data_IF_836932951142
#
_entry.id   IF_836932951142
#
_cell.length_a   1.000
_cell.length_b   1.000
_cell.length_c   1.000
_cell.angle_alpha   90.00
_cell.angle_beta   90.00
_cell.angle_gamma   90.00
#
_symmetry.space_group_name_H-M   'P 1'
#
loop_
_entity.id
_entity.type
_entity.pdbx_description
1 polymer ?
#
# COMPACT_ATOMS: atom_id res chain seq x y z
N UNK A 1 -4.11 14.50 -15.15
CA UNK A 1 -3.19 14.68 -14.68
C UNK A 1 -2.03 14.16 -14.56
N UNK A 2 -0.94 15.21 -14.02
CA UNK A 2 0.20 14.90 -14.15
C UNK A 2 1.09 13.06 -13.57
N UNK A 3 2.09 13.38 -14.05
CA UNK A 3 2.81 11.65 -13.49
C UNK A 3 2.85 11.51 -12.08
N UNK A 4 3.47 12.92 -11.22
CA UNK A 4 2.98 12.92 -9.62
C UNK A 4 2.54 12.80 -9.53
N UNK A 5 0.62 13.75 -9.94
CA UNK A 5 -0.16 13.29 -9.30
C UNK A 5 -0.53 11.70 -9.17
N UNK A 6 -0.49 10.98 -10.27
CA UNK A 6 -0.32 9.66 -10.24
C UNK A 6 0.44 8.96 -9.46
N UNK A 7 1.48 8.97 -9.01
CA UNK A 7 2.67 8.49 -8.45
C UNK A 7 1.86 9.01 -6.57
N UNK A 8 1.44 9.98 -6.72
CA UNK A 8 0.58 10.42 -5.16
C UNK A 8 -0.56 9.62 -5.15
N UNK A 9 -1.50 9.10 -5.64
CA UNK A 9 -2.15 8.73 -5.52
C UNK A 9 -2.09 6.77 -5.19
N UNK A 10 -1.11 6.05 -6.14
CA UNK A 10 -0.73 4.87 -5.80
C UNK A 10 0.03 4.76 -4.78
N UNK A 11 0.53 5.65 -4.22
CA UNK A 11 1.45 5.74 -2.60
C UNK A 11 0.18 6.16 -1.54
N UNK A 12 -1.03 6.59 -2.14
CA UNK A 12 -1.82 6.73 -0.69
C UNK A 12 -2.80 5.72 -0.97
N UNK A 13 -2.94 4.82 -2.11
CA UNK A 13 -3.62 3.71 -2.70
C UNK A 13 -2.90 2.59 -1.74
N UNK A 14 -1.49 2.36 -1.85
CA UNK A 14 -0.61 1.29 -1.27
C UNK A 14 -0.91 1.28 0.19
N UNK A 15 -0.57 2.78 0.84
CA UNK A 15 -0.98 2.90 1.87
C UNK A 15 -2.13 2.77 2.88
N UNK A 16 -3.81 2.78 1.99
CA UNK A 16 -4.92 2.37 2.75
C UNK A 16 -4.70 1.06 2.50
N UNK A 17 -4.28 0.06 1.49
CA UNK A 17 -4.31 -1.40 1.44
C UNK A 17 -3.43 -1.78 2.73
N UNK A 18 -2.13 -0.99 2.85
CA UNK A 18 -1.47 -1.66 3.92
C UNK A 18 -1.86 -1.31 5.49
N UNK A 19 -2.96 -0.12 5.38
CA UNK A 19 -3.30 -0.04 6.79
C UNK A 19 -4.61 -1.30 7.26
N UNK A 20 -5.11 -1.27 6.03
CA UNK A 20 -6.09 -2.25 5.99
C UNK A 20 -5.87 -3.70 6.03
N UNK A 21 -4.48 -3.87 5.54
CA UNK A 21 -3.96 -5.04 6.14
C UNK A 21 -3.86 -5.59 7.57
N UNK A 22 -3.29 -4.61 7.86
CA UNK A 22 -2.68 -4.49 9.36
C UNK A 22 -4.32 -4.49 10.23
N UNK A 23 -4.90 -4.04 9.82
CA UNK A 23 -6.19 -3.98 10.94
C UNK A 23 -7.03 -5.26 10.63
N UNK A 24 -6.87 -5.94 9.14
CA UNK A 24 -7.97 -6.88 9.20
C UNK A 24 -6.73 -8.25 10.25
N UNK A 25 -5.40 -8.53 9.66
CA UNK A 25 -4.48 -9.07 10.50
C UNK A 25 -3.55 -8.70 10.71
N UNK A 26 -3.26 -8.09 12.51
CA UNK A 26 -2.43 -7.68 12.50
C UNK A 26 -0.72 -7.96 12.66
N UNK A 27 -1.13 -9.31 12.82
CA UNK A 27 0.78 -10.29 12.08
C UNK A 27 0.78 -9.68 10.85
N UNK A 28 0.22 -9.50 9.87
CA UNK A 28 0.51 -9.56 8.81
C UNK A 28 0.80 -8.23 8.08
N UNK A 29 1.71 -8.23 6.85
CA UNK A 29 2.51 -7.39 6.01
C UNK A 29 1.83 -7.22 4.90
N UNK A 30 1.56 -5.77 4.27
CA UNK A 30 1.68 -6.26 2.95
C UNK A 30 2.77 -6.18 2.36
N UNK A 31 2.67 -6.58 0.96
CA UNK A 31 4.22 -6.15 0.15
C UNK A 31 3.75 -5.94 -1.04
N UNK A 32 3.74 -5.02 -1.62
CA UNK A 32 3.78 -4.59 -3.49
C UNK A 32 4.95 -5.25 -4.32
N UNK A 33 5.02 -5.96 -4.66
CA UNK A 33 6.12 -6.66 -5.21
C UNK A 33 6.97 -6.11 -6.61
N UNK A 34 5.63 -6.34 -7.37
CA UNK A 34 6.20 -5.81 -8.81
C UNK A 34 4.70 -5.40 -9.60
N UNK A 35 5.39 -4.57 -10.32
CA UNK A 35 3.90 -3.79 -11.43
C UNK A 35 3.67 -5.39 -12.53
N UNK A 36 2.32 -5.22 -12.59
CA UNK A 36 2.07 -6.38 -13.47
C UNK A 36 0.96 -5.36 -14.80
N UNK A 37 1.54 -5.37 -15.78
CA UNK A 37 0.86 -4.52 -16.59
C UNK A 37 0.29 -2.77 -16.27
N UNK A 38 -0.69 -3.45 -16.15
CA UNK A 38 -1.37 -1.82 -15.62
C UNK A 38 -1.81 -1.91 -14.04
N UNK A 39 -1.27 -3.05 -13.39
CA UNK A 39 -1.74 -3.08 -11.75
C UNK A 39 -0.38 -3.30 -11.35
N UNK A 40 -0.97 -3.54 -9.94
CA UNK A 40 0.71 -4.13 -9.24
C UNK A 40 0.23 -5.44 -8.36
N UNK A 41 1.22 -6.72 -8.54
CA UNK A 41 0.80 -7.79 -7.56
C UNK A 41 1.45 -7.35 -6.46
N UNK A 42 0.92 -8.00 -5.38
CA UNK A 42 0.72 -7.53 -4.10
C UNK A 42 0.81 -9.13 -3.56
N UNK A 43 1.74 -9.85 -2.17
CA UNK A 43 1.09 -10.75 -1.28
C UNK A 43 1.07 -9.74 -0.15
N UNK A 44 0.51 -10.60 0.98
CA UNK A 44 0.56 -10.88 2.19
C UNK A 44 1.43 -12.02 2.97
N UNK A 45 1.96 -11.23 3.61
CA UNK A 45 3.02 -11.43 4.74
C UNK A 45 2.63 -11.92 6.03
N UNK A 46 2.73 -13.17 6.20
CA UNK A 46 2.52 -13.70 7.97
C UNK A 46 3.96 -13.61 9.03
N UNK A 47 5.07 -13.98 7.49
CA UNK A 47 6.38 -13.81 8.02
C UNK A 47 7.34 -13.83 7.12
N UNK A 48 8.32 -13.71 7.00
CA UNK A 48 9.41 -13.25 5.96
C UNK A 48 9.53 -14.15 5.30
N UNK A 49 8.92 -15.71 5.49
CA UNK A 49 9.23 -16.58 4.39
C UNK A 49 8.26 -17.46 4.30
N UNK A 50 6.09 -16.96 4.73
CA UNK A 50 5.51 -17.27 4.66
C UNK A 50 4.74 -16.30 3.85
N UNK A 51 4.16 -16.54 3.13
CA UNK A 51 2.84 -15.36 2.64
C UNK A 51 1.66 -16.33 3.08
N UNK A 52 0.13 -15.41 3.23
CA UNK A 52 -1.16 -15.63 3.74
C UNK A 52 -1.45 -16.26 2.41
N UNK A 53 -1.88 -17.44 2.19
CA UNK A 53 -3.06 -17.94 1.13
C UNK A 53 -3.78 -17.35 1.11
N UNK A 54 -4.70 -16.97 -0.03
CA UNK A 54 -5.65 -15.66 -0.35
C UNK A 54 -6.62 -16.42 -1.14
N UNK A 55 -7.63 -16.28 -0.50
CA UNK A 55 -9.15 -16.79 -1.02
C UNK A 55 -9.92 -15.66 -1.47
N UNK A 56 -10.72 -15.66 -2.51
CA UNK A 56 -12.00 -14.71 -2.41
C UNK A 56 -12.57 -14.04 -1.63
N UNK A 57 -12.89 -14.69 -0.50
CA UNK A 57 -13.24 -14.12 0.86
C UNK A 57 -12.07 -13.29 0.93
N UNK A 58 -10.69 -13.60 1.65
CA UNK A 58 -10.15 -12.82 2.08
C UNK A 58 -9.56 -11.19 0.60
N UNK A 59 -10.00 -11.41 -0.13
CA UNK A 59 -10.15 -10.54 -0.99
C UNK A 59 -11.63 -9.44 -1.08
N UNK A 60 -12.48 -10.35 -1.07
CA UNK A 60 -13.60 -9.20 -0.42
C UNK A 60 -13.34 -8.94 0.77
N UNK A 61 -13.09 -9.11 2.00
CA UNK A 61 -12.37 -8.65 3.17
C UNK A 61 -11.95 -7.49 3.18
N UNK A 62 -10.83 -8.02 2.43
CA UNK A 62 -9.82 -6.32 2.50
C UNK A 62 -10.53 -5.34 1.69
N UNK A 63 -11.05 -5.51 0.13
CA UNK A 63 -11.40 -4.82 -0.15
C UNK A 63 -12.41 -3.72 0.75
N UNK A 64 -13.29 -4.32 1.21
CA UNK A 64 -14.19 -3.63 2.07
C UNK A 64 -13.89 -2.96 3.08
N UNK A 65 -12.71 -3.36 3.49
CA UNK A 65 -11.94 -2.93 4.32
C UNK A 65 -11.44 -1.47 3.97
N UNK A 66 -10.85 -1.84 2.95
CA UNK A 66 -10.17 -0.33 2.45
C UNK A 66 -11.07 0.67 1.97
N UNK A 67 -12.30 -0.25 1.57
CA UNK A 67 -13.54 1.20 1.35
C UNK A 67 -13.90 1.79 2.37
N UNK A 68 -13.62 0.64 3.57
CA UNK A 68 -13.98 1.59 4.84
C UNK A 68 -13.11 3.14 5.11
N UNK A 69 -11.52 2.92 5.07
CA UNK A 69 -10.78 3.42 5.33
C UNK A 69 -10.90 5.01 4.69
N UNK A 70 -11.28 4.60 3.11
CA UNK A 70 -11.18 5.77 2.34
C UNK A 70 -12.73 6.45 2.13
N UNK A 71 -13.53 5.68 3.35
CA UNK A 71 -15.22 6.76 2.95
C UNK A 71 -14.87 7.15 4.62
N UNK A 72 -13.89 7.15 5.65
CA UNK A 72 -13.75 7.70 6.94
C UNK A 72 -12.87 8.73 6.51
N UNK A 73 -12.43 9.19 5.06
CA UNK A 73 -11.70 10.22 4.98
C UNK A 73 -10.52 10.52 6.21
N UNK A 74 -9.63 9.55 6.16
CA UNK A 74 -8.70 9.62 7.26
C UNK A 74 -7.53 10.45 7.47
N UNK A 75 -7.06 11.72 7.94
CA UNK A 75 -5.99 12.46 7.44
C UNK A 75 -4.86 11.61 7.67
N UNK A 76 -4.05 12.18 6.39
CA UNK A 76 -2.34 11.38 6.34
C UNK A 76 -1.78 12.90 7.00
N UNK A 77 -0.87 12.65 7.67
CA UNK A 77 0.05 13.80 7.85
C UNK A 77 1.72 13.03 7.75
N UNK A 78 2.55 14.41 8.09
CA UNK A 78 4.20 13.77 8.13
C UNK A 78 4.13 13.90 9.22
N UNK A 79 4.94 13.44 9.88
CA UNK A 79 6.03 13.54 11.04
C UNK A 79 7.44 13.11 10.98
N UNK A 80 8.08 14.20 11.64
CA UNK A 80 9.55 13.95 11.52
C UNK A 80 10.31 13.77 12.94
N UNK A 81 10.99 12.52 13.08
CA UNK A 81 11.87 11.97 14.38
C UNK A 81 13.13 11.83 14.02
N UNK A 82 13.85 11.76 14.79
CA UNK A 82 14.85 11.24 14.98
C UNK A 82 15.09 10.11 14.25
N UNK A 83 15.70 9.74 13.30
CA UNK A 83 16.12 8.27 13.02
C UNK A 83 16.38 7.36 13.92
N UNK A 84 17.09 7.04 14.76
CA UNK A 84 16.92 5.93 16.01
C UNK A 84 15.54 5.70 16.17
N UNK A 85 14.14 6.77 16.36
CA UNK A 85 13.56 6.75 16.93
C UNK A 85 12.37 6.02 15.75
N UNK A 86 12.63 6.38 14.83
CA UNK A 86 11.60 5.87 13.66
C UNK A 86 12.00 4.60 13.49
N UNK A 87 13.78 4.24 13.51
CA UNK A 87 14.11 2.77 13.17
C UNK A 87 13.25 2.26 14.41
N UNK A 88 13.31 2.48 15.57
CA UNK A 88 12.01 1.81 16.69
C UNK A 88 10.92 1.53 16.54
N UNK A 89 10.16 2.63 16.15
CA UNK A 89 8.71 2.28 15.69
C UNK A 89 8.63 1.46 14.50
N UNK A 90 9.31 1.34 13.40
CA UNK A 90 9.21 0.21 12.34
C UNK A 90 9.77 -0.58 12.72
N UNK A 91 11.13 -0.68 13.59
CA UNK A 91 11.86 -2.01 13.81
C UNK A 91 11.57 -3.44 13.61
N UNK A 92 10.36 -3.81 14.84
CA UNK A 92 9.20 -4.87 14.87
C UNK A 92 8.24 -4.83 13.92
N UNK A 93 8.09 -4.24 13.02
CA UNK A 93 7.66 -4.62 11.81
C UNK A 93 7.91 -4.92 10.65
N UNK A 94 8.98 -4.41 10.32
CA UNK A 94 9.93 -4.54 8.83
C UNK A 94 11.64 -4.26 9.03
N UNK A 95 12.11 -5.20 9.01
CA UNK A 95 13.27 -5.46 9.40
C UNK A 95 14.35 -4.68 7.88
N UNK A 96 13.23 -4.93 7.05
CA UNK A 96 14.12 -4.36 5.30
C UNK A 96 14.18 -2.76 5.78
N UNK A 97 12.82 -2.00 6.19
CA UNK A 97 12.96 -0.35 6.30
C UNK A 97 14.17 0.12 7.77
N UNK A 98 14.21 -0.87 8.22
CA UNK A 98 15.40 -0.46 9.66
C UNK A 98 16.58 -0.93 8.86
N UNK A 99 17.00 -1.28 8.05
CA UNK A 99 18.34 -1.33 7.15
C UNK A 99 18.19 0.01 6.40
N UNK A 100 16.65 0.41 5.30
CA UNK A 100 16.76 1.58 4.68
C UNK A 100 17.38 2.37 5.37
N UNK A 101 16.69 2.70 6.54
CA UNK A 101 16.50 4.01 7.60
C UNK A 101 18.71 4.13 8.32
N UNK A 102 18.90 2.62 8.53
CA UNK A 102 20.38 2.52 9.21
C UNK A 102 21.51 3.33 8.00
N UNK A 103 20.61 3.03 6.44
CA UNK A 103 21.83 3.33 5.17
C UNK A 103 21.70 4.99 4.73
N UNK A 104 20.50 5.37 5.18
CA UNK A 104 20.65 7.10 4.57
C UNK A 104 21.57 7.72 5.59
N UNK A 105 21.68 7.57 6.80
CA UNK A 105 22.72 8.55 7.31
C UNK A 105 21.97 9.86 7.69
N UNK A 106 21.32 10.04 7.16
CA UNK A 106 20.34 10.96 7.96
C UNK A 106 19.64 11.02 9.63
N UNK A 107 20.30 12.16 10.20
CA UNK A 107 19.89 12.11 11.38
C UNK A 107 18.39 12.26 11.98
N UNK A 108 17.50 12.89 10.75
CA UNK A 108 15.82 12.56 11.30
C UNK A 108 15.42 12.23 9.78
N UNK A 109 14.43 11.83 10.18
CA UNK A 109 13.59 10.58 9.00
C UNK A 109 12.08 11.32 9.21
N UNK A 110 11.61 11.34 8.07
CA UNK A 110 10.00 11.79 7.80
C UNK A 110 9.66 10.70 7.21
N UNK A 111 8.09 10.44 7.77
CA UNK A 111 7.13 9.30 8.11
C UNK A 111 5.45 9.52 7.96
N UNK A 112 5.06 9.02 7.33
CA UNK A 112 3.16 9.09 7.59
C UNK A 112 2.36 8.33 8.30
N UNK A 113 1.50 8.86 8.94
CA UNK A 113 0.61 8.22 9.70
C UNK A 113 -0.75 8.91 9.78
N UNK A 114 -1.48 7.77 9.97
CA UNK A 114 -2.69 7.58 9.19
C UNK A 114 -3.10 6.83 10.74
N UNK A 115 -4.28 7.72 11.67
CA UNK A 115 -4.22 6.98 12.85
C UNK A 115 -3.66 6.93 13.83
N UNK A 116 -3.49 5.50 14.05
CA UNK A 116 -2.15 4.63 14.32
C UNK A 116 -1.50 4.01 13.87
N UNK A 117 -2.00 3.95 12.15
CA UNK A 117 -1.01 3.58 11.03
C UNK A 117 0.34 4.41 10.55
N UNK A 118 1.52 3.75 10.87
CA UNK A 118 2.68 4.76 10.18
C UNK A 118 3.36 3.66 9.38
N UNK A 119 3.67 4.42 8.47
CA UNK A 119 4.41 3.66 6.89
C UNK A 119 5.27 5.09 6.76
N UNK A 120 6.14 4.25 5.88
CA UNK A 120 7.10 5.44 4.96
C UNK A 120 7.63 4.94 3.52
N UNK A 121 7.05 6.62 2.79
CA UNK A 121 7.16 6.64 1.39
C UNK A 121 8.05 7.55 1.06
N UNK A 122 9.09 7.81 -0.31
CA UNK A 122 10.24 8.11 -0.15
C UNK A 122 9.30 9.33 -1.19
N UNK A 123 8.25 10.13 -1.71
CA UNK A 123 7.25 10.90 -2.21
C UNK A 123 5.76 11.21 -1.33
N UNK A 124 5.47 12.37 -1.66
CA UNK A 124 4.08 13.20 -0.99
C UNK A 124 2.66 12.16 -1.20
N UNK A 125 2.18 12.07 -0.01
CA UNK A 125 0.99 11.06 -0.87
C UNK A 125 -0.23 12.32 -0.56
N UNK A 126 -1.77 11.99 -0.64
CA UNK A 126 -3.05 12.69 -0.97
C UNK A 126 -3.11 12.79 0.70
N UNK A 127 -3.94 14.41 1.21
CA UNK A 127 -3.95 14.56 2.27
C UNK A 127 -4.55 13.86 3.21
N UNK A 128 -5.47 12.77 2.50
CA UNK A 128 -6.23 11.88 3.32
C UNK A 128 -6.69 11.10 1.96
N UNK A 129 -7.88 9.53 3.36
CA UNK A 129 -8.15 8.84 2.35
C UNK A 129 -9.10 8.98 0.81
N UNK A 130 -9.84 10.16 1.62
CA UNK A 130 -11.11 10.41 0.70
C UNK A 130 -10.64 10.70 -0.61
N UNK A 131 -9.39 11.18 -1.06
CA UNK A 131 -8.99 11.27 -2.26
C UNK A 131 -9.04 10.11 -3.31
N UNK A 132 -8.94 8.91 -2.44
CA UNK A 132 -9.17 7.84 -3.30
C UNK A 132 -10.75 7.45 -3.87
N UNK A 133 -10.77 8.07 -5.39
CA UNK A 133 -12.38 7.60 -5.58
C UNK A 133 -12.04 6.31 -6.75
N UNK A 134 -10.99 5.55 -6.96
CA UNK A 134 -11.11 4.44 -8.21
C UNK A 134 -9.99 3.80 -7.70
N UNK A 135 -10.41 2.57 -7.23
CA UNK A 135 -9.40 1.09 -7.49
C UNK A 135 -9.94 -0.12 -7.31
N UNK A 136 -9.48 -1.07 -7.86
CA UNK A 136 -10.10 -2.81 -7.22
C UNK A 136 -8.90 -3.65 -7.08
N UNK A 137 -9.37 -4.86 -6.25
CA UNK A 137 -8.61 -5.76 -6.17
C UNK A 137 -9.28 -6.74 -6.37
N UNK A 138 -8.44 -8.16 -6.80
CA UNK A 138 -8.86 -9.17 -7.38
C UNK A 138 -7.70 -10.01 -6.73
N UNK A 139 -8.53 -11.71 -6.73
CA UNK A 139 -7.33 -12.52 -7.09
C UNK A 139 -6.53 -12.75 -7.92
N UNK A 140 -5.54 -13.00 -8.11
CA UNK A 140 -4.66 -12.89 -9.39
C UNK A 140 -3.74 -14.01 -9.19
N UNK A 141 -3.57 -15.21 -9.69
CA UNK A 141 -2.18 -16.17 -9.34
C UNK A 141 -1.85 -16.47 -8.30
N UNK A 142 -3.35 -16.71 -7.01
CA UNK A 142 -2.77 -17.31 -5.83
C UNK A 142 -2.73 -15.93 -4.82
N UNK A 143 -2.88 -14.62 -5.80
CA UNK A 143 -2.18 -13.63 -4.67
C UNK A 143 -3.26 -12.68 -5.15
N UNK A 144 -2.76 -11.21 -5.10
CA UNK A 144 -3.90 -9.87 -5.10
C UNK A 144 -3.28 -9.19 -6.43
N UNK A 145 -3.96 -8.34 -7.01
CA UNK A 145 -3.74 -7.77 -7.84
C UNK A 145 -4.32 -6.43 -7.41
N UNK A 146 -3.68 -5.40 -7.50
CA UNK A 146 -4.26 -3.81 -7.23
C UNK A 146 -4.64 -3.32 -8.28
N UNK A 147 -5.70 -2.93 -8.74
CA UNK A 147 -6.07 -2.13 -9.94
C UNK A 147 -6.30 -0.94 -9.52
N UNK A 148 -5.45 0.23 -10.77
CA UNK A 148 -4.82 1.19 -10.46
C UNK A 148 -5.89 2.02 -11.74
N UNK A 149 -6.54 3.44 -11.95
CA UNK A 149 -7.04 4.41 -12.63
C UNK A 149 -6.05 4.12 -13.25
N UNK A 150 -6.66 4.15 -14.99
CA UNK A 150 -5.95 4.28 -16.05
C UNK A 150 -5.18 5.96 -16.60
N UNK A 151 -4.07 5.49 -16.77
CA UNK A 151 -3.35 7.04 -17.51
C UNK A 151 -4.39 7.98 -18.32
N UNK A 152 -5.33 7.17 -19.28
CA UNK A 152 -5.87 8.18 -20.41
C UNK A 152 -7.23 8.28 -19.79
N UNK A 153 -7.91 7.86 -19.24
CA UNK A 153 -9.03 7.98 -18.35
C UNK A 153 -9.07 7.70 -16.75
N UNK A 154 -8.81 8.78 -15.83
CA UNK A 154 -8.65 8.42 -14.69
C UNK A 154 -10.17 8.02 -13.77
N UNK A 155 -11.22 8.21 -14.74
CA UNK A 155 -12.64 7.90 -14.08
C UNK A 155 -12.49 6.60 -14.54
N UNK A 156 -12.04 5.15 -15.26
CA UNK A 156 -11.69 3.72 -15.15
C UNK A 156 -9.92 3.44 -14.85
N UNK A 157 -10.41 2.25 -14.41
CA UNK A 157 -9.58 1.33 -14.18
C UNK A 157 -8.39 1.07 -15.49
N UNK A 158 -7.24 0.41 -15.22
CA UNK A 158 -6.57 0.08 -16.32
C UNK A 158 -7.30 -1.13 -16.54
N UNK A 159 -7.07 -1.45 -17.94
CA UNK A 159 -7.14 -2.96 -18.54
C UNK A 159 -6.09 -3.78 -17.65
N UNK A 160 -6.91 -5.11 -17.89
CA UNK A 160 -6.22 -6.44 -17.07
C UNK A 160 -5.38 -6.44 -18.49
N UNK A 161 -4.02 -7.33 -18.11
CA UNK A 161 -3.46 -7.50 -18.60
C UNK A 161 -3.30 -8.83 -19.52
N UNK A 162 -3.56 -8.75 -20.97
CA UNK A 162 -4.44 -9.25 -22.02
C UNK A 162 -3.59 -10.86 -21.98
N UNK A 163 -2.14 -11.02 -21.29
CA UNK A 163 -1.56 -11.98 -21.61
C UNK A 163 -1.97 -12.88 -20.50
N UNK A 164 -2.89 -12.75 -19.51
CA UNK A 164 -2.85 -13.24 -18.68
C UNK A 164 -4.08 -14.38 -18.91
N UNK A 165 -4.17 -14.11 -20.24
CA UNK A 165 -5.45 -15.43 -21.37
C UNK A 165 -4.93 -15.92 -21.91
N UNK A 166 -3.35 -16.05 -22.19
CA UNK A 166 -2.82 -17.18 -22.81
C UNK A 166 -2.44 -18.15 -22.49
N UNK A 167 -2.68 -18.12 -21.16
CA UNK A 167 -1.98 -19.46 -20.39
C UNK A 167 -3.43 -20.27 -19.96
#
# INVERSE_FOLDING_TARGET
SSESGRRCYIRTLSMVMACAVRELWPNCDLRIEHPISKGFYCTIRESRDEAKTITPEIVEQLKTRMQDIIADDRPIVTEERQTKEVIKLFGERNEGETTLFETLGNPYCRYYRMDDYIDYYTGALMPSTGYINLFDIELYQGNILLRIPSRKNPNQLEERCVQDKRF
#
